data_IF_373705772512
#
_entry.id   IF_373705772512
#
_cell.length_a   1.000
_cell.length_b   1.000
_cell.length_c   1.000
_cell.angle_alpha   90.00
_cell.angle_beta   90.00
_cell.angle_gamma   90.00
#
_symmetry.space_group_name_H-M   'P 1'
#
loop_
_entity.id
_entity.type
_entity.pdbx_description
1 polymer ?
#
# COMPACT_ATOMS: atom_id res chain seq x y z
N UNK A 1 -24.98 -11.97 -25.37
CA UNK A 1 -24.17 -13.66 -26.05
C UNK A 1 -22.42 -13.54 -25.78
N UNK A 2 -21.57 -12.15 -26.09
CA UNK A 2 -20.43 -11.88 -26.18
C UNK A 2 -19.59 -12.05 -24.64
N UNK A 3 -20.26 -11.82 -23.48
CA UNK A 3 -19.59 -11.39 -22.64
C UNK A 3 -19.50 -12.79 -21.05
N UNK A 4 -19.98 -13.85 -21.03
CA UNK A 4 -20.05 -14.81 -21.11
C UNK A 4 -18.73 -15.87 -21.04
N UNK A 5 -17.80 -15.71 -22.35
CA UNK A 5 -16.94 -16.39 -21.85
C UNK A 5 -15.43 -15.71 -21.67
N UNK A 6 -15.54 -14.98 -21.45
CA UNK A 6 -14.67 -13.60 -21.02
C UNK A 6 -14.07 -13.73 -19.51
N UNK A 7 -15.59 -14.31 -18.38
CA UNK A 7 -15.46 -14.52 -16.96
C UNK A 7 -15.00 -15.72 -16.76
N UNK A 8 -15.04 -16.83 -17.67
CA UNK A 8 -14.66 -18.24 -17.76
C UNK A 8 -13.27 -18.53 -18.02
N UNK A 9 -12.60 -17.34 -18.78
CA UNK A 9 -11.42 -17.44 -19.04
C UNK A 9 -10.66 -16.54 -18.18
N UNK A 10 -11.15 -15.74 -17.55
CA UNK A 10 -10.00 -14.93 -16.43
C UNK A 10 -10.40 -15.84 -15.78
N UNK A 11 -11.25 -16.79 -14.66
CA UNK A 11 -11.64 -17.70 -13.76
C UNK A 11 -10.72 -18.77 -14.03
N UNK A 12 -10.25 -19.14 -15.45
CA UNK A 12 -9.39 -20.21 -15.35
C UNK A 12 -8.16 -19.99 -15.40
N UNK A 13 -7.38 -18.54 -15.49
CA UNK A 13 -6.64 -18.16 -15.39
C UNK A 13 -5.92 -17.61 -14.23
N UNK A 14 -6.88 -17.41 -13.36
CA UNK A 14 -6.28 -17.16 -12.17
C UNK A 14 -6.95 -18.08 -11.09
N UNK A 15 -7.07 -19.54 -11.45
CA UNK A 15 -7.53 -20.87 -10.93
C UNK A 15 -6.37 -21.48 -10.59
N UNK A 16 -5.07 -21.29 -11.46
CA UNK A 16 -3.62 -22.14 -11.76
C UNK A 16 -2.62 -21.04 -11.12
N UNK A 17 -2.59 -20.23 -10.24
CA UNK A 17 -1.41 -19.25 -9.79
C UNK A 17 -0.85 -20.42 -8.85
N UNK A 18 0.22 -21.03 -9.24
CA UNK A 18 0.77 -21.90 -8.42
C UNK A 18 1.44 -21.17 -7.30
N UNK A 19 1.31 -20.85 -6.26
CA UNK A 19 1.95 -20.14 -5.04
C UNK A 19 3.60 -20.36 -4.77
N UNK A 20 3.02 -21.72 -4.88
CA UNK A 20 5.05 -21.80 -4.58
C UNK A 20 5.70 -21.53 -5.52
N UNK A 21 5.29 -21.89 -6.81
CA UNK A 21 6.17 -21.08 -8.00
C UNK A 21 6.27 -19.78 -7.85
N UNK A 22 5.29 -18.70 -7.74
CA UNK A 22 5.15 -17.40 -7.50
C UNK A 22 6.08 -16.94 -6.36
N UNK A 23 6.31 -17.79 -5.46
CA UNK A 23 7.37 -17.26 -4.06
C UNK A 23 8.38 -17.85 -4.63
N UNK A 24 8.71 -18.95 -5.27
CA UNK A 24 10.44 -19.52 -5.86
C UNK A 24 10.79 -18.12 -6.91
N UNK A 25 9.68 -17.71 -7.84
CA UNK A 25 9.75 -16.54 -8.86
C UNK A 25 10.46 -15.00 -8.15
N UNK A 26 9.83 -14.40 -7.00
CA UNK A 26 10.05 -13.77 -6.09
C UNK A 26 11.57 -13.79 -5.21
N UNK A 27 11.92 -14.68 -4.57
CA UNK A 27 12.74 -15.13 -4.44
C UNK A 27 14.13 -14.88 -4.91
N UNK A 28 13.81 -15.38 -7.05
CA UNK A 28 14.79 -15.33 -7.33
C UNK A 28 15.08 -13.79 -8.10
N UNK A 29 13.95 -13.37 -8.21
CA UNK A 29 14.12 -11.60 -8.22
C UNK A 29 15.07 -10.75 -7.26
N UNK A 30 14.42 -11.06 -5.64
CA UNK A 30 15.28 -10.52 -4.68
C UNK A 30 16.74 -10.78 -4.96
N UNK A 31 17.32 -11.78 -4.97
CA UNK A 31 18.35 -12.55 -5.09
C UNK A 31 19.25 -11.65 -6.53
N UNK A 32 18.51 -11.92 -7.69
CA UNK A 32 19.19 -11.08 -8.81
C UNK A 32 19.31 -9.47 -8.41
N UNK A 33 18.59 -9.21 -8.41
CA UNK A 33 18.07 -7.39 -7.82
C UNK A 33 19.58 -7.35 -6.70
N UNK A 34 19.46 -7.97 -5.37
CA UNK A 34 20.60 -7.97 -5.02
C UNK A 34 21.65 -7.78 -5.35
N UNK A 35 22.15 -8.92 -5.99
CA UNK A 35 23.43 -9.18 -6.44
C UNK A 35 23.99 -8.41 -7.82
N UNK A 36 22.81 -6.99 -8.44
CA UNK A 36 22.74 -6.32 -8.89
C UNK A 36 23.20 -4.89 -7.91
N UNK A 37 23.35 -4.87 -6.73
CA UNK A 37 23.02 -4.23 -6.05
C UNK A 37 21.83 -2.76 -6.08
N UNK A 38 21.29 -3.49 -6.18
CA UNK A 38 19.66 -2.71 -5.95
C UNK A 38 19.29 -3.08 -4.84
N UNK A 39 18.69 -1.84 -4.22
CA UNK A 39 17.94 -2.35 -2.77
C UNK A 39 16.28 -2.51 -3.29
N UNK A 40 15.84 -2.98 -2.85
CA UNK A 40 13.96 -3.06 -2.33
C UNK A 40 13.61 -2.44 -1.27
N UNK A 41 13.16 -1.02 -1.96
CA UNK A 41 12.72 -0.23 -1.24
C UNK A 41 11.42 -0.06 -0.41
N UNK A 42 10.41 -0.43 -1.80
CA UNK A 42 8.92 -0.86 -0.99
C UNK A 42 8.46 -2.25 -1.58
N UNK A 43 7.43 -2.67 -1.16
CA UNK A 43 6.80 -4.18 -1.97
C UNK A 43 7.22 -4.39 -2.80
N UNK A 44 7.15 -3.44 -4.25
CA UNK A 44 6.57 -3.83 -5.83
C UNK A 44 7.98 -3.17 -6.26
N UNK A 45 8.91 -2.37 -5.71
CA UNK A 45 9.82 -1.49 -6.56
C UNK A 45 11.15 -1.61 -6.09
N UNK A 46 12.12 -1.78 -6.58
CA UNK A 46 13.83 -1.44 -6.93
C UNK A 46 14.51 -0.68 -7.58
N UNK A 47 15.23 -0.67 -6.89
CA UNK A 47 16.06 0.85 -7.42
C UNK A 47 17.53 0.91 -7.06
N UNK A 48 18.51 1.40 -8.19
CA UNK A 48 19.99 1.56 -7.39
C UNK A 48 19.58 2.84 -5.94
N UNK A 49 20.68 2.60 -5.32
CA UNK A 49 20.74 3.34 -3.79
C UNK A 49 20.63 4.77 -4.46
N UNK A 50 20.08 6.04 -3.94
CA UNK A 50 19.94 7.20 -4.43
C UNK A 50 18.81 7.45 -5.64
N UNK A 51 18.56 5.95 -6.39
CA UNK A 51 17.75 6.38 -7.64
C UNK A 51 15.91 5.91 -7.39
N UNK A 52 15.64 6.00 -6.27
CA UNK A 52 14.54 5.93 -5.70
C UNK A 52 13.52 6.64 -6.29
N UNK A 53 11.79 6.13 -6.88
CA UNK A 53 10.90 7.14 -7.39
C UNK A 53 10.47 7.98 -6.64
N UNK A 54 10.71 9.00 -6.91
CA UNK A 54 10.56 10.40 -6.09
C UNK A 54 8.93 10.36 -6.11
N UNK A 55 8.14 10.27 -7.29
CA UNK A 55 6.92 9.91 -7.07
C UNK A 55 5.86 8.79 -6.51
N UNK A 56 6.22 8.18 -6.38
CA UNK A 56 6.23 6.83 -5.44
C UNK A 56 6.10 7.04 -4.19
N UNK A 57 7.50 7.61 -3.50
CA UNK A 57 7.99 8.05 -2.43
C UNK A 57 7.06 9.10 -1.95
N UNK A 58 6.56 10.00 -2.56
CA UNK A 58 5.56 10.73 -1.79
C UNK A 58 4.18 10.76 -1.44
N UNK A 59 3.70 9.76 -1.94
CA UNK A 59 2.71 8.41 -1.80
C UNK A 59 3.21 8.01 -0.71
N UNK A 60 3.80 7.00 -0.44
CA UNK A 60 4.00 6.85 0.59
C UNK A 60 4.64 7.64 2.03
N UNK A 61 5.12 8.79 2.03
CA UNK A 61 4.74 9.69 2.77
C UNK A 61 4.02 10.43 3.05
N UNK A 62 2.60 10.42 2.29
CA UNK A 62 1.24 10.90 2.77
C UNK A 62 1.82 12.53 2.13
N UNK A 63 2.20 12.65 1.07
CA UNK A 63 2.48 14.11 1.05
C UNK A 63 1.35 14.57 -0.07
N UNK A 64 1.11 15.82 -0.04
CA UNK A 64 -0.10 16.40 -0.68
C UNK A 64 0.07 15.85 -2.94
N UNK A 65 -0.48 15.35 -3.32
CA UNK A 65 -0.92 15.71 -4.78
C UNK A 65 -1.96 15.73 -5.69
N UNK A 66 -2.48 15.81 -6.57
CA UNK A 66 -3.36 16.32 -7.38
C UNK A 66 -3.23 15.02 -8.71
N UNK A 67 -4.18 14.73 -9.13
CA UNK A 67 -4.80 13.58 -9.84
C UNK A 67 -5.57 14.22 -11.21
N UNK A 68 -4.75 14.20 -12.65
CA UNK A 68 -5.72 14.45 -13.40
C UNK A 68 -6.01 13.50 -14.47
N UNK A 69 -7.60 13.55 -14.75
CA UNK A 69 -8.16 12.38 -15.61
C UNK A 69 -9.24 11.62 -15.03
N UNK A 70 -9.64 10.87 -16.29
CA UNK A 70 -11.10 10.03 -15.39
C UNK A 70 -10.60 9.42 -14.20
N UNK A 71 -11.12 8.90 -13.13
CA UNK A 71 -10.73 8.48 -11.42
C UNK A 71 -9.62 8.61 -11.18
N UNK A 72 -8.88 9.54 -11.42
CA UNK A 72 -8.02 10.31 -10.67
C UNK A 72 -8.39 10.75 -9.50
N UNK A 73 -7.49 10.96 -8.48
CA UNK A 73 -7.27 10.79 -7.05
C UNK A 73 -6.29 11.86 -6.92
N UNK A 74 -6.95 13.12 -6.19
CA UNK A 74 -5.88 13.83 -5.24
C UNK A 74 -6.16 13.85 -4.04
N UNK A 75 -4.86 14.33 -2.99
CA UNK A 75 -5.17 14.77 -2.02
C UNK A 75 -4.47 15.50 -1.09
N UNK A 76 -4.82 16.26 0.12
CA UNK A 76 -4.51 17.84 0.06
C UNK A 76 -3.20 17.97 1.34
N UNK A 77 -2.81 16.32 1.71
CA UNK A 77 -1.71 15.89 2.57
C UNK A 77 -2.24 16.21 3.63
N UNK A 78 -3.51 16.27 4.37
CA UNK A 78 -4.21 16.25 5.54
C UNK A 78 -5.24 15.33 5.74
N UNK A 79 -6.20 15.31 5.41
CA UNK A 79 -7.62 14.58 5.72
C UNK A 79 -8.89 14.40 4.44
N UNK A 80 -8.61 15.35 3.06
CA UNK A 80 -9.44 15.40 2.49
C UNK A 80 -8.69 14.37 0.79
N UNK A 81 -9.30 14.23 0.23
CA UNK A 81 -9.10 12.78 -1.01
C UNK A 81 -10.22 13.31 -1.72
N UNK A 82 -10.08 13.85 -3.28
CA UNK A 82 -10.86 14.08 -4.01
C UNK A 82 -10.51 12.78 -5.12
N UNK A 83 -11.95 12.15 -5.64
CA UNK A 83 -11.93 10.93 -6.50
C UNK A 83 -12.45 11.89 -8.01
N UNK A 84 -11.78 11.90 -9.14
CA UNK A 84 -12.21 12.46 -10.36
C UNK A 84 -13.55 10.85 -10.84
N UNK A 85 -14.94 11.27 -11.29
CA UNK A 85 -15.76 10.21 -11.78
C UNK A 85 -14.77 9.52 -12.94
N UNK A 86 -14.96 8.61 -12.83
CA UNK A 86 -14.11 6.95 -14.09
C UNK A 86 -14.31 7.64 -15.40
N UNK A 87 -15.96 8.06 -15.70
CA UNK A 87 -16.47 7.96 -16.74
C UNK A 87 -15.70 9.11 -18.07
N UNK A 88 -15.15 8.06 -18.67
CA UNK A 88 -14.21 9.14 -19.88
C UNK A 88 -15.20 10.48 -20.39
N UNK A 89 -16.17 9.96 -20.50
CA UNK A 89 -16.99 11.20 -21.20
C UNK A 89 -17.83 12.18 -20.66
N UNK A 90 -17.99 12.14 -19.39
CA UNK A 90 -18.68 12.87 -18.42
C UNK A 90 -17.33 13.79 -18.59
N UNK A 91 -16.33 13.34 -18.27
CA UNK A 91 -14.77 13.68 -18.13
C UNK A 91 -14.64 14.98 -19.15
N UNK A 92 -15.16 14.23 -20.27
CA UNK A 92 -14.09 15.10 -21.15
C UNK A 92 -15.31 16.44 -21.79
N UNK A 93 -16.81 16.05 -21.50
CA UNK A 93 -17.63 17.28 -21.82
C UNK A 93 -17.68 18.33 -20.60
N UNK A 94 -16.91 18.20 -19.39
CA UNK A 94 -16.84 18.96 -18.20
C UNK A 94 -16.05 20.36 -19.04
N UNK A 95 -16.72 21.09 -18.67
CA UNK A 95 -16.22 22.44 -19.26
C UNK A 95 -15.36 23.33 -18.04
N UNK A 96 -16.13 23.22 -17.00
CA UNK A 96 -15.89 24.23 -15.43
C UNK A 96 -15.04 22.95 -14.23
N UNK A 97 -15.59 22.03 -14.15
CA UNK A 97 -15.27 21.24 -13.13
C UNK A 97 -15.92 19.92 -13.58
N UNK A 98 -14.92 18.78 -13.60
CA UNK A 98 -14.91 17.41 -13.19
C UNK A 98 -16.06 17.26 -12.51
N UNK A 99 -17.14 16.08 -12.72
CA UNK A 99 -17.72 15.48 -11.75
C UNK A 99 -16.41 14.55 -10.71
N UNK A 100 -16.84 14.58 -9.73
CA UNK A 100 -15.71 14.08 -8.71
C UNK A 100 -16.57 13.91 -6.98
N UNK A 101 -16.35 12.96 -6.67
CA UNK A 101 -16.12 12.71 -5.50
C UNK A 101 -15.51 13.32 -3.76
N UNK A 102 -16.06 13.90 -3.35
CA UNK A 102 -14.87 14.52 -1.77
C UNK A 102 -14.93 13.72 -0.40
N UNK A 103 -13.81 12.87 -0.05
CA UNK A 103 -13.93 11.88 0.93
C UNK A 103 -13.12 13.02 2.00
N UNK A 104 -13.65 12.88 3.31
CA UNK A 104 -13.05 13.38 4.87
C UNK A 104 -12.65 12.58 5.80
N UNK A 105 -11.62 11.77 5.54
CA UNK A 105 -11.15 10.66 5.97
C UNK A 105 -11.23 11.38 7.68
N UNK A 106 -11.51 10.19 8.83
CA UNK A 106 -11.31 10.79 9.77
C UNK A 106 -9.93 10.26 10.68
N UNK A 107 -9.59 10.22 11.84
CA UNK A 107 -8.68 9.60 12.92
C UNK A 107 -8.26 8.54 12.73
N UNK A 108 -9.22 7.53 12.38
CA UNK A 108 -8.76 5.88 12.53
C UNK A 108 -8.55 5.87 11.19
N UNK A 109 -9.07 6.31 9.96
CA UNK A 109 -9.06 6.12 8.59
C UNK A 109 -7.32 6.77 8.18
N UNK A 110 -6.92 7.82 8.73
CA UNK A 110 -5.92 8.50 8.81
C UNK A 110 -4.56 7.79 9.50
N UNK A 111 -4.85 7.00 10.70
CA UNK A 111 -4.20 5.90 10.90
C UNK A 111 -3.98 4.61 10.42
N UNK A 112 -4.74 3.66 9.50
CA UNK A 112 -4.55 2.94 8.87
C UNK A 112 -3.74 3.24 7.59
N UNK A 113 -4.35 4.58 7.26
CA UNK A 113 -3.19 4.69 5.64
C UNK A 113 -2.35 4.92 5.99
N UNK A 114 -1.62 5.77 7.11
CA UNK A 114 -0.30 5.69 7.62
C UNK A 114 0.32 4.64 8.38
N UNK A 115 0.03 3.79 8.75
CA UNK A 115 0.13 2.16 9.01
C UNK A 115 0.59 1.20 7.68
N UNK A 116 -0.26 1.78 6.69
CA UNK A 116 -0.37 0.63 5.28
C UNK A 116 0.61 1.57 4.69
N UNK A 117 0.81 2.70 4.69
CA UNK A 117 1.84 3.19 3.66
C UNK A 117 3.25 3.46 4.20
N UNK A 118 3.50 2.91 5.76
CA UNK A 118 4.80 2.87 6.37
C UNK A 118 5.42 1.74 6.13
N UNK A 119 4.32 0.71 6.31
CA UNK A 119 4.95 -0.99 6.32
C UNK A 119 4.95 -1.49 4.83
N UNK A 120 3.97 -0.61 3.64
CA UNK A 120 4.98 -0.62 2.51
C UNK A 120 6.50 -0.27 2.20
N UNK A 121 7.47 0.29 3.25
CA UNK A 121 8.40 1.04 2.88
C UNK A 121 9.61 -0.68 3.62
N UNK A 122 10.70 -0.39 3.18
CA UNK A 122 11.70 -0.68 3.66
C UNK A 122 11.99 -0.28 5.17
N UNK A 123 11.44 0.79 5.01
CA UNK A 123 11.95 1.56 6.48
C UNK A 123 10.78 0.67 7.18
N UNK A 124 9.41 1.19 6.97
CA UNK A 124 8.77 0.07 8.26
C UNK A 124 7.98 1.93 8.83
N UNK A 125 6.77 1.26 9.80
CA UNK A 125 6.20 1.70 10.49
C UNK A 125 7.35 2.50 11.99
N UNK A 126 7.16 3.41 11.64
CA UNK A 126 8.00 3.88 12.81
C UNK A 126 7.00 3.93 14.24
N UNK A 127 7.15 3.23 15.08
CA UNK A 127 5.98 3.69 16.70
C UNK A 127 6.23 4.77 17.30
N UNK A 128 7.00 4.84 16.87
CA UNK A 128 7.26 6.64 17.95
C UNK A 128 6.12 7.42 17.70
N UNK A 129 6.19 7.81 15.62
CA UNK A 129 5.54 8.62 14.96
C UNK A 129 4.13 8.08 15.17
N UNK A 130 3.42 6.90 14.94
CA UNK A 130 2.39 6.37 15.34
C UNK A 130 1.91 7.12 16.17
N UNK A 131 2.91 6.61 17.98
CA UNK A 131 1.75 7.63 18.98
C UNK A 131 1.77 8.86 18.81
N UNK A 132 2.68 9.78 18.44
CA UNK A 132 2.74 11.16 18.42
C UNK A 132 2.09 11.61 17.65
N UNK A 133 1.29 10.94 16.05
CA UNK A 133 0.80 11.60 15.83
C UNK A 133 -0.85 11.32 15.33
N UNK A 134 -1.64 9.77 16.21
CA UNK A 134 -2.08 8.98 16.31
C UNK A 134 -2.99 8.59 18.29
N UNK A 135 -2.07 9.22 18.88
CA UNK A 135 -2.02 8.85 20.30
C UNK A 135 -2.27 7.50 20.81
N UNK A 136 -2.43 7.37 22.24
CA UNK A 136 -2.12 6.48 23.01
C UNK A 136 -2.94 5.15 22.61
N UNK A 137 -4.56 5.36 22.38
CA UNK A 137 -5.31 4.20 22.15
C UNK A 137 -5.34 3.42 20.96
N UNK A 138 -4.80 4.34 19.31
CA UNK A 138 -4.57 3.52 18.04
C UNK A 138 -3.58 3.34 18.10
N UNK A 139 -2.78 3.89 18.73
CA UNK A 139 -0.80 2.96 18.97
C UNK A 139 -1.06 1.68 19.48
N UNK A 140 -1.84 1.66 20.58
CA UNK A 140 -2.08 0.03 21.36
C UNK A 140 -3.03 -0.90 20.62
N UNK A 141 -4.22 -0.44 19.93
CA UNK A 141 -4.45 -1.34 18.62
C UNK A 141 -3.60 -1.97 17.37
N UNK A 142 -3.15 -0.90 17.56
CA UNK A 142 -2.10 -1.01 15.89
C UNK A 142 -0.88 -2.41 16.39
N UNK A 143 -0.34 -1.99 17.17
CA UNK A 143 0.80 -2.77 18.58
C UNK A 143 0.29 -4.25 18.96
N UNK A 144 -0.86 -4.52 19.30
CA UNK A 144 -1.64 -5.70 19.95
C UNK A 144 -2.04 -6.45 18.45
N UNK A 145 -1.96 -5.68 17.55
CA UNK A 145 -2.95 -6.33 16.16
C UNK A 145 -1.14 -6.95 15.67
N UNK A 146 -0.21 -6.18 15.91
CA UNK A 146 1.17 -6.45 15.05
C UNK A 146 1.92 -7.70 15.92
N UNK A 147 1.61 -7.91 17.05
CA UNK A 147 2.07 -8.55 18.37
C UNK A 147 2.20 -10.23 17.75
N UNK A 148 0.81 -10.65 16.91
CA UNK A 148 0.94 -11.90 16.34
C UNK A 148 1.82 -12.08 15.20
N UNK A 149 1.33 -11.07 14.51
CA UNK A 149 2.54 -10.94 13.34
C UNK A 149 3.81 -11.01 13.15
N UNK A 150 4.64 -10.13 14.63
CA UNK A 150 6.18 -10.18 15.14
C UNK A 150 6.36 -12.18 15.47
N UNK A 151 4.99 -12.58 16.27
CA UNK A 151 5.62 -13.73 16.89
C UNK A 151 5.50 -15.13 15.83
N UNK A 152 4.71 -14.69 14.41
CA UNK A 152 4.55 -15.65 13.53
C UNK A 152 5.95 -15.39 12.78
N UNK A 153 6.75 -14.41 12.79
CA UNK A 153 7.79 -13.89 11.76
C UNK A 153 6.99 -13.38 10.45
N UNK A 154 6.57 -13.01 10.44
CA UNK A 154 6.15 -11.89 9.51
C UNK A 154 6.38 -10.54 9.11
N UNK A 155 6.31 -10.33 10.70
CA UNK A 155 6.92 -8.71 10.95
C UNK A 155 7.92 -8.90 11.80
N UNK A 156 9.17 -7.94 11.84
CA UNK A 156 10.03 -7.75 12.58
C UNK A 156 9.70 -6.21 13.71
N UNK A 157 10.41 -6.16 14.77
CA UNK A 157 10.48 -4.92 15.28
C UNK A 157 12.19 -4.91 15.18
N UNK A 158 12.74 -4.01 15.01
CA UNK A 158 13.65 -3.23 15.25
C UNK A 158 14.19 -1.39 15.64
N UNK A 159 14.88 -0.98 16.24
CA UNK A 159 15.01 0.42 16.61
C UNK A 159 14.05 1.01 16.65
N UNK A 160 12.55 0.73 17.23
CA UNK A 160 11.47 0.99 16.92
C UNK A 160 10.58 1.56 16.00
N UNK A 161 11.21 0.48 14.86
CA UNK A 161 10.06 0.04 13.50
C UNK A 161 9.98 -1.22 13.64
N UNK A 162 8.41 -1.10 13.36
CA UNK A 162 8.03 -2.60 12.96
C UNK A 162 8.10 -2.82 11.05
N UNK A 163 8.51 -3.46 10.74
CA UNK A 163 9.09 -3.93 8.97
C UNK A 163 8.55 -5.41 8.59
N UNK A 164 8.17 -5.64 7.42
CA UNK A 164 8.40 -6.67 6.76
C UNK A 164 9.38 -7.54 7.12
N UNK A 165 9.30 -8.81 7.63
CA UNK A 165 10.48 -10.22 6.92
C UNK A 165 9.97 -9.98 5.51
N UNK A 166 10.94 -10.88 5.00
CA UNK A 166 10.84 -11.58 3.81
C UNK A 166 9.92 -12.30 3.48
N UNK A 167 9.44 -13.32 4.90
CA UNK A 167 7.96 -14.16 4.22
C UNK A 167 6.85 -12.99 4.68
N UNK A 168 7.06 -11.88 5.31
CA UNK A 168 5.55 -11.19 5.82
C UNK A 168 5.58 -10.09 4.01
N UNK A 169 6.54 -9.91 3.51
CA UNK A 169 6.48 -9.21 2.24
C UNK A 169 5.59 -9.85 1.22
N UNK A 170 5.30 -11.58 1.11
CA UNK A 170 4.47 -12.15 0.52
C UNK A 170 3.17 -12.53 0.98
N UNK A 171 2.75 -11.82 1.96
CA UNK A 171 1.91 -12.06 2.72
C UNK A 171 1.38 -10.42 4.07
N UNK A 172 2.08 -9.17 2.73
CA UNK A 172 1.74 -8.03 3.55
C UNK A 172 0.52 -7.59 3.32
N UNK A 173 -0.62 -7.83 2.29
CA UNK A 173 -1.67 -7.34 2.24
C UNK A 173 -2.71 -8.45 3.11
N UNK A 174 -2.30 -9.54 3.87
CA UNK A 174 -3.18 -9.68 4.88
C UNK A 174 -3.03 -9.00 6.19
N UNK A 175 -1.53 -8.90 6.27
CA UNK A 175 -0.72 -8.53 7.91
C UNK A 175 -1.23 -7.21 7.46
N UNK A 176 -1.36 -6.39 6.73
CA UNK A 176 -1.75 -4.73 6.81
C UNK A 176 -3.47 -5.09 7.37
N UNK A 177 -3.89 -5.76 6.71
CA UNK A 177 -5.18 -6.16 6.41
C UNK A 177 -5.99 -6.25 7.96
N UNK A 178 -5.25 -7.23 8.37
CA UNK A 178 -5.30 -7.81 10.12
C UNK A 178 -4.93 -6.42 11.22
N UNK A 179 -4.06 -5.42 10.76
CA UNK A 179 -3.86 -4.10 11.46
C UNK A 179 -4.53 -3.19 11.39
N UNK A 180 -5.84 -3.33 10.56
CA UNK A 180 -6.36 -1.80 10.45
C UNK A 180 -7.34 -1.66 11.33
N UNK A 181 -7.69 -0.74 11.85
CA UNK A 181 -8.77 -0.12 12.60
C UNK A 181 -10.01 -0.41 12.27
N UNK A 182 -10.53 0.53 10.89
CA UNK A 182 -11.76 0.43 10.63
C UNK A 182 -12.07 -0.81 9.71
N UNK A 183 -12.92 -1.63 9.78
CA UNK A 183 -13.29 -2.52 9.15
C UNK A 183 -13.81 -2.30 7.47
#
# INVERSE_FOLDING_TARGET
>A
EMLQGDWEFRRVLFRSIDEDLSLRMYDVLLDMTEKKGMEHYEISNFSYPGFRSHHNSKYWMGAPYVGFGPGAHSFNGVNVRRSNNSDLKSYIQSSDEVPHEIEILGADELCDEFVFTSLRTKEGLDTRSLLSKFGVERFNKIIVAAEAHVKSGLLKEAGGHLSFTHKGFFLSDLVMSDMMIVE
#
